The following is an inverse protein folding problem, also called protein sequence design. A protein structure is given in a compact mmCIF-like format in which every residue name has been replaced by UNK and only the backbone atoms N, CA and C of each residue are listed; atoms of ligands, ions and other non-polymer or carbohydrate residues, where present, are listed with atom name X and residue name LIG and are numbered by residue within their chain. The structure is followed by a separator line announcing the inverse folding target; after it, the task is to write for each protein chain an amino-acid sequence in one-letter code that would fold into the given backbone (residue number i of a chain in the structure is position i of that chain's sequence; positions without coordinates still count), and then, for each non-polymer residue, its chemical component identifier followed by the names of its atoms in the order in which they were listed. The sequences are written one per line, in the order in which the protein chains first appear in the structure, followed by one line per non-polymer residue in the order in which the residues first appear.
data_IF_068448312484
#
_entry.id   IF_068448312484
#
_cell.length_a   1.000
_cell.length_b   1.000
_cell.length_c   1.000
_cell.angle_alpha   90.00
_cell.angle_beta   90.00
_cell.angle_gamma   90.00
#
_symmetry.space_group_name_H-M   'P 1'
#
loop_
_entity.id
_entity.type
_entity.pdbx_description
1 polymer ?
#
# COMPACT_ATOMS: atom_id res chain seq x y z
N UNK A 1 -4.53 70.33 -74.35
CA UNK A 1 -3.86 70.03 -73.07
C UNK A 1 -4.61 70.72 -72.07
N UNK A 2 -5.60 69.94 -71.31
CA UNK A 2 -6.27 70.28 -70.11
C UNK A 2 -6.20 68.75 -69.34
N UNK A 3 -5.25 69.02 -68.34
CA UNK A 3 -5.38 67.99 -67.21
C UNK A 3 -6.26 67.28 -66.22
N UNK A 4 -6.42 66.05 -66.43
CA UNK A 4 -7.47 65.46 -65.66
C UNK A 4 -7.05 65.19 -64.24
N UNK A 5 -7.52 65.68 -63.40
CA UNK A 5 -7.14 65.53 -61.81
C UNK A 5 -8.04 64.74 -61.08
N UNK A 6 -7.57 63.83 -60.97
CA UNK A 6 -8.07 62.34 -60.42
C UNK A 6 -7.86 62.51 -58.90
N UNK A 7 -9.02 62.92 -57.77
CA UNK A 7 -9.09 62.77 -56.90
C UNK A 7 -9.31 61.49 -56.31
N UNK A 8 -7.96 61.01 -55.45
CA UNK A 8 -8.45 59.36 -55.07
C UNK A 8 -8.65 59.74 -53.88
N UNK A 9 -10.40 59.21 -53.21
CA UNK A 9 -10.93 59.07 -52.26
C UNK A 9 -10.31 57.54 -51.30
N UNK A 10 -9.46 58.14 -50.53
CA UNK A 10 -9.08 56.98 -49.53
C UNK A 10 -10.28 56.57 -48.70
N UNK A 11 -10.95 55.19 -48.86
CA UNK A 11 -11.89 54.60 -47.53
C UNK A 11 -10.85 54.32 -47.05
N UNK A 12 -10.86 54.67 -45.56
CA UNK A 12 -10.44 54.26 -44.71
C UNK A 12 -11.70 52.89 -43.99
N UNK A 13 -11.11 51.60 -44.40
CA UNK A 13 -11.74 50.50 -43.71
C UNK A 13 -10.95 50.87 -41.89
N UNK A 14 -11.96 50.92 -41.61
CA UNK A 14 -11.42 50.56 -39.64
C UNK A 14 -11.75 49.17 -39.59
N UNK A 15 -10.90 48.01 -39.86
CA UNK A 15 -10.86 47.27 -39.16
C UNK A 15 -11.15 46.80 -37.90
N UNK A 16 -11.91 46.64 -37.13
CA UNK A 16 -12.45 46.41 -35.91
C UNK A 16 -12.02 44.72 -35.73
N UNK A 17 -10.76 44.86 -35.26
CA UNK A 17 -10.60 43.89 -34.29
C UNK A 17 -11.09 43.32 -33.36
N UNK A 18 -12.29 42.27 -33.91
CA UNK A 18 -13.02 41.51 -32.61
C UNK A 18 -11.85 41.00 -31.82
N UNK A 19 -11.18 40.93 -30.29
CA UNK A 19 -10.52 40.59 -29.54
C UNK A 19 -11.12 39.01 -29.47
N UNK A 20 -10.75 38.38 -29.56
CA UNK A 20 -11.53 36.91 -29.40
C UNK A 20 -10.86 36.78 -28.01
N UNK A 21 -11.79 37.50 -26.93
CA UNK A 21 -11.22 37.27 -24.96
C UNK A 21 -11.14 35.73 -25.39
N UNK A 22 -10.33 35.10 -25.20
CA UNK A 22 -9.84 33.79 -24.94
C UNK A 22 -10.35 33.56 -23.50
N UNK A 23 -11.76 32.70 -23.87
CA UNK A 23 -12.57 32.27 -23.05
C UNK A 23 -11.68 31.16 -21.59
N UNK A 24 -10.98 31.80 -20.94
CA UNK A 24 -10.26 30.88 -19.67
C UNK A 24 -11.29 30.02 -19.36
N UNK A 25 -10.95 28.84 -19.80
CA UNK A 25 -11.77 27.76 -19.06
C UNK A 25 -11.34 27.77 -17.51
N UNK A 26 -12.10 28.00 -16.20
CA UNK A 26 -11.77 28.00 -15.28
C UNK A 26 -10.74 26.99 -14.54
N UNK A 27 -9.96 27.22 -14.33
CA UNK A 27 -9.04 25.86 -13.47
C UNK A 27 -9.51 25.00 -12.91
N UNK A 28 -9.15 24.10 -13.35
CA UNK A 28 -10.11 22.77 -12.63
C UNK A 28 -9.63 23.04 -10.83
N UNK A 29 -10.60 22.83 -10.00
CA UNK A 29 -10.58 22.95 -8.15
C UNK A 29 -10.14 21.65 -7.78
N UNK A 30 -9.63 21.38 -6.64
CA UNK A 30 -9.86 20.68 -6.10
C UNK A 30 -10.91 19.94 -5.14
N UNK A 31 -11.68 19.25 -5.29
CA UNK A 31 -12.48 18.23 -4.67
C UNK A 31 -12.23 17.26 -3.74
N UNK A 32 -11.36 16.75 -3.25
CA UNK A 32 -10.89 15.88 -2.73
C UNK A 32 -9.37 15.93 -2.59
N UNK A 33 -8.73 15.25 -1.24
CA UNK A 33 -7.65 15.13 -1.09
C UNK A 33 -7.42 14.13 -0.45
N UNK A 34 -6.41 13.03 -0.27
CA UNK A 34 -6.47 12.22 0.22
C UNK A 34 -4.79 12.17 0.91
N UNK A 35 -4.45 11.56 2.23
CA UNK A 35 -3.28 11.77 2.63
C UNK A 35 -2.69 9.98 2.68
N UNK A 36 -1.87 9.58 2.28
CA UNK A 36 -1.14 7.85 2.11
C UNK A 36 -0.37 7.87 3.20
N UNK A 37 0.03 6.93 4.04
CA UNK A 37 1.19 6.99 4.94
C UNK A 37 1.64 5.62 4.35
N UNK A 38 2.69 5.72 3.90
CA UNK A 38 3.31 4.64 2.85
C UNK A 38 4.99 4.12 3.96
N UNK A 39 5.04 3.05 3.84
CA UNK A 39 6.01 2.41 4.61
C UNK A 39 6.52 1.03 3.85
N UNK A 40 7.47 0.79 3.85
CA UNK A 40 8.41 -0.87 3.58
C UNK A 40 7.48 -1.91 4.12
N UNK A 41 7.28 -1.52 5.53
CA UNK A 41 6.75 -2.54 6.28
C UNK A 41 5.39 -3.07 6.26
N UNK A 42 4.78 -2.42 5.12
CA UNK A 42 3.45 -2.38 5.11
C UNK A 42 3.32 -3.41 3.14
N UNK A 43 4.79 -3.35 2.57
CA UNK A 43 4.81 -4.50 1.59
C UNK A 43 4.42 -5.75 2.26
N UNK A 44 4.04 -6.74 1.16
CA UNK A 44 4.04 -7.99 1.05
C UNK A 44 4.61 -9.31 0.73
N UNK A 45 5.78 -9.90 1.57
CA UNK A 45 5.86 -9.21 2.63
C UNK A 45 6.81 -8.13 2.67
N UNK A 46 7.56 -7.64 3.99
CA UNK A 46 8.33 -6.24 3.95
C UNK A 46 9.90 -6.66 3.13
N UNK A 47 10.25 -6.20 2.36
CA UNK A 47 11.83 -6.20 1.78
C UNK A 47 12.48 -6.27 2.76
N UNK A 48 13.40 -7.33 2.78
CA UNK A 48 14.05 -7.53 4.04
C UNK A 48 15.36 -6.53 3.83
N UNK A 49 15.30 -6.23 5.51
CA UNK A 49 16.43 -4.99 5.94
C UNK A 49 15.97 -3.14 5.37
N UNK A 50 14.67 -3.50 4.70
CA UNK A 50 13.99 -1.94 4.21
C UNK A 50 13.13 -1.53 5.02
N UNK A 51 13.46 -0.19 5.40
CA UNK A 51 12.83 0.56 6.66
C UNK A 51 11.94 2.15 6.18
N UNK A 52 12.20 2.14 4.73
CA UNK A 52 11.68 3.72 4.03
C UNK A 52 10.26 3.65 4.70
N UNK A 53 10.20 4.94 4.60
CA UNK A 53 8.57 5.48 4.41
C UNK A 53 8.35 6.88 3.90
N UNK A 54 7.25 6.91 3.75
CA UNK A 54 6.48 8.08 2.39
C UNK A 54 5.00 8.29 3.24
N UNK A 55 4.87 9.52 2.67
CA UNK A 55 3.77 10.42 2.65
C UNK A 55 3.44 10.61 1.04
N UNK A 56 2.03 10.46 1.15
CA UNK A 56 1.81 10.74 -0.64
C UNK A 56 0.18 11.63 -0.24
N UNK A 57 0.35 12.93 -1.17
CA UNK A 57 -1.17 13.19 -1.04
C UNK A 57 -1.71 13.55 -2.37
N UNK A 58 -2.93 12.51 -2.12
CA UNK A 58 -3.74 12.22 -3.99
C UNK A 58 -4.66 13.53 -3.99
N UNK A 59 -4.79 14.12 -5.01
CA UNK A 59 -6.01 15.45 -5.34
C UNK A 59 -6.24 15.62 -6.25
N UNK A 60 -7.61 14.77 -6.35
CA UNK A 60 -9.20 14.51 -7.31
C UNK A 60 -9.62 16.04 -7.62
N UNK A 61 -9.08 16.59 -9.22
CA UNK A 61 -10.07 17.70 -9.39
C UNK A 61 -11.46 17.65 -9.80
N UNK A 62 -11.66 19.24 -9.85
CA UNK A 62 -13.36 18.54 -10.70
C UNK A 62 -13.54 18.65 -12.29
N UNK A 63 -12.15 18.35 -12.99
CA UNK A 63 -12.46 18.02 -14.17
C UNK A 63 -11.74 16.50 -13.91
N UNK A 64 -12.00 16.00 -13.27
CA UNK A 64 -11.47 14.16 -13.14
C UNK A 64 -9.99 14.18 -13.05
N UNK A 65 -9.35 14.65 -13.30
CA UNK A 65 -7.86 14.75 -13.14
C UNK A 65 -7.47 14.29 -11.90
N UNK A 66 -6.19 13.51 -11.64
CA UNK A 66 -5.57 13.45 -10.63
C UNK A 66 -4.52 13.46 -10.01
N UNK A 67 -4.04 14.34 -9.23
CA UNK A 67 -2.29 14.91 -9.10
C UNK A 67 -2.11 13.43 -7.77
N UNK A 68 -0.71 12.92 -8.00
CA UNK A 68 0.06 12.36 -6.88
C UNK A 68 1.47 12.74 -6.34
N UNK A 69 1.43 13.50 -5.22
CA UNK A 69 2.72 13.72 -4.72
C UNK A 69 3.25 13.33 -3.47
N UNK A 70 4.21 12.01 -3.71
CA UNK A 70 5.00 11.46 -3.01
C UNK A 70 6.35 11.94 -2.82
N UNK A 71 6.55 12.03 -1.36
CA UNK A 71 7.88 11.83 -1.01
C UNK A 71 8.98 10.92 0.29
N UNK A 72 9.80 10.38 0.10
CA UNK A 72 10.10 9.19 0.76
C UNK A 72 11.13 9.91 1.31
N UNK A 73 11.54 8.99 2.83
CA UNK A 73 12.36 8.91 3.62
C UNK A 73 13.34 7.43 4.08
N UNK A 74 14.45 7.93 4.16
CA UNK A 74 15.59 6.79 4.05
C UNK A 74 15.94 5.51 2.64
N UNK A 75 15.26 6.32 1.85
CA UNK A 75 15.74 5.81 0.51
C UNK A 75 17.55 5.96 0.20
N UNK A 76 18.05 4.57 0.28
CA UNK A 76 19.63 4.79 -0.03
C UNK A 76 20.19 5.15 -1.11
N UNK A 77 21.14 6.57 -1.13
CA UNK A 77 21.82 7.18 -2.57
C UNK A 77 22.11 6.25 -3.29
N UNK A 78 22.40 4.79 -3.33
CA UNK A 78 22.38 4.20 -4.41
C UNK A 78 21.47 3.64 -5.18
N UNK A 79 19.99 3.54 -4.69
CA UNK A 79 18.52 3.27 -5.01
C UNK A 79 17.77 4.62 -5.76
N UNK A 80 17.59 4.14 -6.31
CA UNK A 80 16.69 5.20 -7.53
C UNK A 80 15.27 4.93 -7.95
N UNK A 81 14.02 5.53 -7.43
CA UNK A 81 12.47 5.01 -7.55
C UNK A 81 12.35 5.16 -9.12
N UNK A 82 11.71 4.23 -9.74
CA UNK A 82 11.66 3.60 -10.97
C UNK A 82 10.06 3.70 -11.65
N UNK A 83 8.77 3.18 -10.38
CA UNK A 83 7.46 3.22 -10.91
C UNK A 83 6.83 4.15 -9.32
N UNK A 84 5.58 4.28 -10.38
CA UNK A 84 4.52 3.94 -8.99
C UNK A 84 3.29 3.66 -9.32
N UNK A 85 2.51 2.99 -8.53
CA UNK A 85 1.41 2.51 -9.24
C UNK A 85 0.38 2.48 -7.95
N UNK A 86 -1.08 2.62 -8.52
CA UNK A 86 -2.43 2.38 -7.87
C UNK A 86 -2.46 0.34 -8.17
N UNK A 87 -2.41 -0.09 -7.16
CA UNK A 87 -2.77 -1.62 -7.47
C UNK A 87 -4.19 -1.69 -6.41
N UNK A 88 -4.93 -2.55 -6.72
CA UNK A 88 -6.21 -3.14 -6.27
C UNK A 88 -5.47 -4.32 -5.22
N UNK A 89 -6.41 -4.19 -3.89
CA UNK A 89 -5.57 -5.15 -2.47
C UNK A 89 -5.70 -4.49 -1.41
N UNK A 90 -6.28 -5.44 -0.53
CA UNK A 90 -6.36 -5.39 0.75
C UNK A 90 -5.16 -5.59 1.47
N UNK A 91 -4.59 -4.74 3.12
CA UNK A 91 -3.43 -4.74 3.53
C UNK A 91 -2.37 -5.90 2.76
N UNK A 92 -2.89 -7.36 3.56
CA UNK A 92 -2.17 -8.60 3.42
C UNK A 92 -2.32 -8.82 1.93
N UNK A 93 -3.07 -8.57 0.61
CA UNK A 93 -3.28 -9.56 -0.19
C UNK A 93 -2.56 -8.07 -1.55
N UNK A 94 -1.53 -8.81 -2.48
CA UNK A 94 -1.42 -7.77 -3.37
C UNK A 94 -2.07 -8.19 -4.46
N UNK A 95 -2.55 -7.30 -5.22
CA UNK A 95 -3.34 -7.48 -6.72
C UNK A 95 -2.85 -6.77 -8.07
N UNK A 96 -3.24 -6.70 -8.81
CA UNK A 96 -3.03 -6.15 -10.16
C UNK A 96 -3.06 -4.33 -10.07
N UNK A 97 -2.43 -4.02 -10.73
CA UNK A 97 -2.39 -2.77 -11.06
C UNK A 97 -3.35 -2.20 -11.83
N UNK A 98 -3.71 -0.95 -11.08
CA UNK A 98 -5.15 -0.28 -11.71
C UNK A 98 -4.73 0.77 -12.40
N UNK A 99 -3.90 1.24 -12.33
CA UNK A 99 -3.51 2.83 -12.64
C UNK A 99 -2.09 2.94 -12.34
N UNK A 100 -1.23 3.25 -13.71
CA UNK A 100 -0.12 3.36 -13.94
C UNK A 100 0.89 5.04 -13.51
N UNK A 101 1.29 5.38 -12.61
CA UNK A 101 1.32 6.32 -12.48
C UNK A 101 2.43 7.56 -13.30
N UNK A 102 2.94 6.79 -13.83
CA UNK A 102 4.25 7.00 -14.81
C UNK A 102 4.95 8.48 -14.98
N UNK A 103 5.35 8.17 -13.77
CA UNK A 103 5.64 9.68 -12.38
C UNK A 103 7.23 10.44 -13.14
N UNK A 104 6.94 11.87 -13.15
CA UNK A 104 8.26 12.30 -12.96
C UNK A 104 9.24 12.30 -11.41
N UNK A 105 10.35 11.31 -11.42
CA UNK A 105 10.93 11.36 -10.30
C UNK A 105 12.47 12.39 -10.19
N UNK A 106 12.00 12.80 -8.81
CA UNK A 106 13.33 13.73 -8.30
C UNK A 106 13.63 13.65 -7.20
N UNK A 107 14.79 12.49 -7.53
CA UNK A 107 15.40 12.00 -6.04
C UNK A 107 14.77 10.86 -5.42
N UNK A 108 13.96 11.36 -4.26
CA UNK A 108 13.14 10.68 -3.18
C UNK A 108 12.01 11.47 -3.64
N UNK A 109 11.29 12.67 -4.57
CA UNK A 109 10.17 13.05 -4.95
C UNK A 109 9.71 12.14 -6.38
N UNK A 110 8.22 11.86 -5.95
CA UNK A 110 7.42 10.96 -7.67
C UNK A 110 6.56 11.97 -7.32
N UNK A 111 6.25 12.82 -8.76
CA UNK A 111 5.27 12.93 -9.01
C UNK A 111 4.65 12.90 -10.11
N UNK A 112 2.53 12.70 -10.22
CA UNK A 112 2.42 12.24 -11.40
C UNK A 112 0.78 13.17 -11.16
N UNK A 113 0.51 13.30 -12.82
CA UNK A 113 -0.87 14.17 -13.33
C UNK A 113 -1.29 13.10 -13.81
N UNK A 114 -2.45 12.34 -13.83
CA UNK A 114 -3.18 11.52 -14.29
C UNK A 114 -4.23 12.08 -14.71
N UNK A 115 -4.46 12.13 -16.23
CA UNK A 115 -5.46 12.52 -16.99
C UNK A 115 -6.54 11.58 -17.75
N UNK A 116 -7.67 11.53 -17.77
CA UNK A 116 -8.44 10.35 -18.85
C UNK A 116 -8.66 9.21 -17.61
N UNK A 117 -9.21 9.81 -16.20
CA UNK A 117 -8.81 8.29 -15.55
C UNK A 117 -10.44 7.70 -15.59
N UNK A 118 -10.23 6.57 -15.31
CA UNK A 118 -11.71 5.55 -15.32
C UNK A 118 -12.41 6.15 -14.37
N UNK A 119 -13.98 6.43 -14.85
CA UNK A 119 -15.21 6.81 -13.74
C UNK A 119 -14.57 5.94 -12.46
N UNK A 120 -14.83 4.85 -12.50
CA UNK A 120 -15.11 3.81 -11.22
C UNK A 120 -13.87 4.00 -10.27
N UNK A 121 -12.27 4.30 -10.99
CA UNK A 121 -11.37 4.82 -9.89
C UNK A 121 -11.88 5.93 -9.09
N UNK A 122 -12.06 7.05 -10.14
CA UNK A 122 -12.96 8.16 -9.37
C UNK A 122 -13.18 8.08 -8.45
N UNK A 123 -14.26 6.85 -9.04
CA UNK A 123 -15.49 6.70 -7.59
C UNK A 123 -14.85 6.12 -6.29
N UNK A 124 -13.92 5.51 -6.53
CA UNK A 124 -13.18 4.74 -5.50
C UNK A 124 -12.38 5.74 -4.72
N UNK A 125 -11.99 6.55 -5.15
CA UNK A 125 -10.93 7.66 -4.46
C UNK A 125 -11.64 8.74 -3.62
N UNK A 126 -13.49 8.68 -4.28
CA UNK A 126 -13.97 10.10 -3.96
C UNK A 126 -14.89 9.45 -2.66
N UNK A 127 -15.17 8.24 -2.89
CA UNK A 127 -15.95 7.11 -1.97
C UNK A 127 -15.47 5.93 -1.06
N UNK A 128 -14.16 5.15 -1.37
CA UNK A 128 -13.74 4.28 -0.70
C UNK A 128 -14.25 3.01 -0.76
N UNK A 129 -15.08 2.78 -2.36
CA UNK A 129 -15.62 1.50 -2.56
C UNK A 129 -14.74 0.52 -3.01
N UNK A 130 -13.24 0.54 -2.83
CA UNK A 130 -12.94 -0.61 -3.34
C UNK A 130 -11.71 -0.45 -2.20
N UNK A 131 -10.95 -1.30 -1.54
CA UNK A 131 -9.63 -1.81 -1.36
C UNK A 131 -8.72 -1.47 -2.77
N UNK A 132 -7.55 -0.42 -2.38
CA UNK A 132 -6.96 -0.09 -3.08
C UNK A 132 -5.02 0.46 -2.50
N UNK A 133 -4.29 0.20 -2.89
CA UNK A 133 -2.83 0.82 -2.34
C UNK A 133 -2.08 1.31 -3.42
N UNK A 134 -1.31 2.06 -2.56
CA UNK A 134 -0.60 3.40 -3.49
C UNK A 134 0.93 2.48 -3.23
N UNK A 135 1.79 1.85 -4.10
CA UNK A 135 2.82 1.61 -4.44
C UNK A 135 4.03 2.29 -5.49
N UNK A 136 5.26 2.47 -4.21
CA UNK A 136 6.45 3.27 -5.39
C UNK A 136 7.61 1.76 -5.41
N UNK A 137 8.24 1.85 -6.54
CA UNK A 137 8.98 0.73 -6.94
C UNK A 137 10.61 1.31 -7.48
N UNK A 138 11.82 0.41 -6.83
CA UNK A 138 12.94 1.26 -6.72
C UNK A 138 14.11 -0.03 -7.72
N UNK A 139 15.52 0.64 -7.92
CA UNK A 139 16.58 -0.30 -8.64
C UNK A 139 16.39 -1.18 -7.99
N UNK A 140 17.00 -1.27 -6.60
CA UNK A 140 17.33 -2.09 -5.71
C UNK A 140 16.13 -3.47 -5.32
N UNK A 141 14.93 -2.97 -5.28
CA UNK A 141 13.60 -3.45 -4.78
C UNK A 141 12.17 -3.35 -6.00
N UNK A 142 12.28 -3.98 -7.27
CA UNK A 142 11.76 -3.55 -8.62
C UNK A 142 10.36 -4.35 -8.14
N UNK A 143 10.17 -5.28 -7.11
CA UNK A 143 8.69 -5.74 -6.65
C UNK A 143 7.86 -4.67 -5.88
N UNK A 144 8.62 -3.43 -5.31
CA UNK A 144 7.53 -2.63 -4.74
C UNK A 144 9.25 -2.14 -3.15
N UNK A 145 8.87 -1.09 -3.25
CA UNK A 145 9.44 -0.47 -2.18
C UNK A 145 9.03 -0.22 -0.62
N UNK A 146 8.47 0.54 -1.07
CA UNK A 146 6.92 1.31 -0.03
C UNK A 146 5.74 1.22 -0.62
N UNK A 147 4.77 0.66 0.37
CA UNK A 147 3.32 0.92 -0.03
C UNK A 147 2.55 1.37 1.36
N UNK A 148 1.05 1.93 0.60
CA UNK A 148 0.13 2.38 1.59
C UNK A 148 -1.09 2.21 1.40
N UNK A 149 -2.20 1.93 1.84
CA UNK A 149 -3.38 1.51 1.46
C UNK A 149 -4.00 3.22 1.71
N UNK A 150 -4.84 3.61 0.18
CA UNK A 150 -5.10 4.34 0.27
C UNK A 150 -6.49 4.84 1.26
N UNK A 151 -7.09 4.04 2.24
CA UNK A 151 -8.27 4.41 3.08
C UNK A 151 -7.36 2.84 4.14
N UNK A 152 -7.83 3.57 5.07
CA UNK A 152 -7.69 2.66 6.45
C UNK A 152 -6.61 2.57 6.80
N UNK A 153 -5.65 3.39 5.82
CA UNK A 153 -3.86 3.58 6.52
C UNK A 153 -4.14 2.44 7.57
N UNK A 154 -2.73 1.56 7.33
CA UNK A 154 -1.83 1.17 8.06
C UNK A 154 -1.07 1.32 9.37
N UNK A 155 -2.19 1.18 10.26
CA UNK A 155 -0.68 2.01 11.79
C UNK A 155 -0.18 1.21 12.64
N UNK A 156 0.22 -0.12 12.12
CA UNK A 156 1.38 -0.80 12.72
C UNK A 156 1.20 -1.80 11.44
N UNK A 157 2.40 -2.68 11.33
CA UNK A 157 2.74 -3.63 9.88
C UNK A 157 3.99 -4.83 10.72
N UNK A 158 3.81 -5.55 11.05
CA UNK A 158 4.86 -6.81 11.14
C UNK A 158 4.79 -8.13 9.77
N UNK A 159 5.73 -8.55 8.95
CA UNK A 159 5.75 -9.65 8.52
C UNK A 159 6.79 -10.64 8.83
N UNK A 160 6.21 -11.55 9.65
CA UNK A 160 6.63 -12.45 10.79
C UNK A 160 7.48 -14.15 9.76
N UNK A 161 8.35 -13.81 9.88
CA UNK A 161 8.97 -15.17 9.04
C UNK A 161 9.06 -16.49 10.34
N UNK A 162 8.50 -17.45 10.04
CA UNK A 162 8.37 -18.62 10.91
C UNK A 162 9.08 -19.93 10.69
N UNK A 163 9.42 -20.51 11.47
CA UNK A 163 10.21 -21.67 11.79
C UNK A 163 10.51 -22.74 12.73
N UNK A 164 10.65 -23.82 12.62
CA UNK A 164 10.45 -24.70 13.52
C UNK A 164 12.22 -24.61 14.32
N UNK A 165 12.73 -23.51 14.02
CA UNK A 165 13.68 -23.54 15.09
C UNK A 165 13.55 -22.24 15.96
N UNK A 166 12.75 -21.68 15.80
CA UNK A 166 12.29 -20.67 16.65
C UNK A 166 11.09 -21.16 17.86
N UNK A 167 10.65 -22.57 17.76
CA UNK A 167 9.84 -22.93 18.70
C UNK A 167 10.30 -22.65 20.02
N UNK A 168 10.16 -23.37 21.15
CA UNK A 168 10.53 -23.87 22.27
C UNK A 168 10.31 -25.12 23.11
N UNK A 169 10.93 -25.82 23.01
CA UNK A 169 11.89 -26.29 22.82
C UNK A 169 12.15 -26.56 21.24
N UNK A 170 12.89 -25.90 20.13
CA UNK A 170 13.24 -26.25 18.85
C UNK A 170 12.64 -27.47 18.09
N UNK A 171 11.91 -27.49 17.68
CA UNK A 171 11.48 -28.75 16.56
C UNK A 171 11.89 -28.49 14.91
N UNK A 172 12.67 -30.36 14.90
CA UNK A 172 13.52 -30.43 13.85
C UNK A 172 12.18 -30.72 12.75
N UNK A 173 12.13 -29.94 11.46
CA UNK A 173 10.70 -29.65 10.43
C UNK A 173 11.65 -28.68 9.50
N UNK A 174 10.96 -29.54 8.07
CA UNK A 174 11.05 -28.63 6.61
C UNK A 174 10.33 -27.54 6.80
N UNK A 175 9.38 -27.49 7.80
CA UNK A 175 8.11 -26.66 7.22
C UNK A 175 8.54 -25.18 7.31
N UNK A 176 8.54 -23.95 7.16
CA UNK A 176 8.86 -22.52 7.17
C UNK A 176 7.43 -21.75 6.70
N UNK A 177 7.11 -20.84 7.50
CA UNK A 177 6.29 -19.68 6.80
C UNK A 177 6.61 -18.30 7.13
N UNK A 178 5.37 -17.39 7.02
CA UNK A 178 5.33 -16.11 6.96
C UNK A 178 3.43 -16.05 7.26
N UNK A 179 3.86 -15.51 8.31
CA UNK A 179 2.47 -14.24 9.41
C UNK A 179 2.71 -12.43 8.63
N UNK A 180 1.69 -12.02 7.81
CA UNK A 180 1.66 -10.89 7.74
C UNK A 180 0.43 -10.24 9.04
N UNK A 181 0.66 -9.72 9.21
CA UNK A 181 -0.01 -8.81 10.58
C UNK A 181 -0.20 -6.89 10.15
N UNK A 182 -1.23 -6.95 10.31
CA UNK A 182 -1.29 -5.57 9.53
C UNK A 182 -2.67 -4.66 10.30
N UNK A 183 -2.87 -3.94 11.30
CA UNK A 183 -3.37 -3.18 12.31
C UNK A 183 -3.85 -1.91 10.92
N UNK A 184 -5.22 -1.59 10.87
CA UNK A 184 -5.78 -0.21 10.20
C UNK A 184 -6.30 0.46 11.28
N UNK A 185 -6.63 2.00 10.51
CA UNK A 185 -6.80 3.09 11.25
C UNK A 185 -8.22 2.58 12.01
N UNK A 186 -8.76 2.10 11.50
CA UNK A 186 -10.03 1.45 11.95
C UNK A 186 -10.43 -0.23 12.99
N UNK A 187 -9.07 0.02 13.33
CA UNK A 187 -8.68 -0.81 14.60
C UNK A 187 -9.09 -2.36 14.33
N UNK A 188 -9.22 -2.84 12.63
CA UNK A 188 -9.11 -3.87 12.43
C UNK A 188 -7.38 -4.49 12.16
N UNK A 189 -7.70 -5.81 13.04
CA UNK A 189 -6.11 -6.86 12.18
C UNK A 189 -6.61 -7.61 10.92
N UNK A 190 -5.65 -7.72 10.27
CA UNK A 190 -5.57 -8.50 8.94
C UNK A 190 -4.69 -9.08 9.28
N UNK A 191 -4.99 -10.41 8.72
CA UNK A 191 -3.42 -11.80 9.51
C UNK A 191 -3.49 -12.44 8.23
N UNK A 192 -3.22 -12.68 7.17
CA UNK A 192 -2.32 -13.60 6.30
C UNK A 192 -1.11 -14.51 6.87
N UNK A 193 -1.32 -16.03 6.81
CA UNK A 193 -0.42 -16.93 7.58
C UNK A 193 -0.86 -17.40 6.26
N UNK A 194 0.54 -18.26 5.71
CA UNK A 194 1.42 -19.15 4.88
C UNK A 194 2.51 -20.00 5.42
N UNK A 195 2.32 -21.26 5.45
CA UNK A 195 3.25 -22.23 5.79
C UNK A 195 3.16 -22.99 4.74
N UNK A 196 4.97 -23.40 4.43
CA UNK A 196 4.81 -24.57 3.35
C UNK A 196 5.79 -25.55 3.69
N UNK A 197 6.33 -26.49 3.17
CA UNK A 197 6.75 -27.68 3.06
C UNK A 197 6.42 -28.35 4.49
N UNK A 198 5.68 -28.33 5.03
CA UNK A 198 5.03 -29.79 5.96
C UNK A 198 5.12 -30.99 5.76
N UNK A 199 5.73 -31.50 6.35
CA UNK A 199 5.71 -33.11 6.27
C UNK A 199 4.75 -33.74 5.74
N UNK A 200 4.72 -35.23 5.03
CA UNK A 200 4.12 -35.72 4.02
C UNK A 200 3.28 -36.36 5.94
N UNK A 201 1.89 -36.84 5.24
CA UNK A 201 1.25 -37.08 6.70
C UNK A 201 1.02 -36.38 7.79
N UNK A 202 1.46 -35.18 7.65
CA UNK A 202 1.06 -34.17 8.64
C UNK A 202 0.34 -32.84 8.14
N UNK A 203 -0.62 -32.12 9.18
CA UNK A 203 -1.27 -31.45 8.54
C UNK A 203 -1.23 -29.71 9.53
N UNK A 204 -2.10 -28.73 9.14
CA UNK A 204 -1.69 -27.75 9.69
C UNK A 204 -3.20 -27.62 10.91
N UNK A 205 -3.43 -27.08 11.64
CA UNK A 205 -4.33 -27.01 12.19
C UNK A 205 -4.79 -25.89 13.31
N UNK A 206 -3.85 -24.89 13.26
CA UNK A 206 -4.56 -23.71 13.93
C UNK A 206 -3.24 -22.75 14.06
N UNK A 207 -3.22 -21.20 14.34
CA UNK A 207 -2.60 -20.56 14.27
C UNK A 207 -2.97 -19.48 15.22
N UNK A 208 -1.64 -18.40 16.03
CA UNK A 208 -1.79 -17.89 17.51
C UNK A 208 -1.39 -17.10 17.26
N UNK A 209 -1.30 -15.76 18.08
CA UNK A 209 -0.60 -15.21 18.34
C UNK A 209 -0.76 -15.55 19.87
N UNK A 210 0.74 -15.27 20.27
CA UNK A 210 0.84 -15.77 22.28
C UNK A 210 1.39 -14.63 22.42
N UNK A 211 1.74 -14.78 23.74
CA UNK A 211 2.61 -13.72 24.71
C UNK A 211 3.81 -14.60 24.74
N UNK A 212 4.92 -13.81 24.81
CA UNK A 212 6.06 -13.89 25.32
C UNK A 212 7.29 -13.51 24.56
N UNK A 213 8.55 -13.39 25.23
CA UNK A 213 9.69 -13.22 24.51
C UNK A 213 10.48 -14.21 23.73
N UNK A 214 11.28 -13.90 22.94
CA UNK A 214 11.98 -14.78 21.99
C UNK A 214 12.48 -15.63 23.10
N UNK A 215 12.71 -17.19 23.06
CA UNK A 215 13.05 -18.61 23.75
C UNK A 215 12.09 -18.54 25.06
N UNK A 216 10.92 -17.54 25.27
CA UNK A 216 9.66 -17.84 26.21
C UNK A 216 8.41 -18.63 25.60
N UNK A 217 7.70 -19.37 26.12
CA UNK A 217 6.31 -19.70 25.69
C UNK A 217 5.80 -19.13 26.57
N UNK A 218 4.10 -18.48 26.30
CA UNK A 218 3.05 -17.95 26.49
C UNK A 218 2.01 -18.31 26.13
N UNK A 219 0.54 -17.77 27.26
CA UNK A 219 -0.73 -17.93 26.65
C UNK A 219 -0.94 -17.12 25.18
N UNK A 220 -2.11 -18.41 24.96
CA UNK A 220 -2.73 -17.46 23.44
C UNK A 220 -3.36 -15.92 23.53
N UNK A 221 -3.23 -14.66 22.90
CA UNK A 221 -3.75 -14.09 23.01
C UNK A 221 -4.44 -13.69 22.19
N UNK A 222 -4.64 -14.40 20.75
CA UNK A 222 -5.48 -14.20 20.25
C UNK A 222 -5.33 -15.42 18.86
N UNK A 223 -6.64 -16.39 18.48
CA UNK A 223 -6.44 -16.97 17.07
C UNK A 223 -7.02 -16.65 16.08
N UNK A 224 -5.47 -16.83 15.01
CA UNK A 224 -5.56 -16.15 13.63
C UNK A 224 -5.71 -17.07 12.73
N UNK A 225 -5.68 -18.46 12.70
CA UNK A 225 -6.43 -19.36 11.69
C UNK A 225 -6.82 -20.65 12.83
N UNK A 226 -8.01 -21.40 12.46
CA UNK A 226 -8.99 -22.21 13.32
C UNK A 226 -8.86 -23.69 12.31
N UNK A 227 -8.06 -23.49 11.34
CA UNK A 227 -8.27 -24.77 10.71
C UNK A 227 -7.27 -24.66 9.36
N UNK A 228 -6.99 -26.12 9.23
CA UNK A 228 -6.27 -26.23 7.57
C UNK A 228 -6.73 -24.98 6.65
N UNK A 229 -8.23 -25.08 6.50
CA UNK A 229 -8.54 -24.37 5.47
C UNK A 229 -8.54 -22.83 5.57
N UNK A 230 -7.87 -22.31 7.06
CA UNK A 230 -7.34 -20.72 6.90
C UNK A 230 -6.45 -19.74 6.22
N UNK A 231 -5.38 -20.87 6.19
CA UNK A 231 -3.97 -21.24 5.95
C UNK A 231 -3.59 -20.55 4.28
N UNK A 232 -3.65 -19.14 4.19
CA UNK A 232 -3.41 -18.88 2.96
C UNK A 232 -4.25 -17.66 2.72
N UNK A 233 -5.42 -17.65 3.47
CA UNK A 233 -6.71 -16.72 3.23
C UNK A 233 -6.39 -15.64 4.34
N UNK A 234 -6.89 -14.35 3.83
CA UNK A 234 -6.71 -13.52 4.97
C UNK A 234 -7.91 -13.23 5.90
N UNK A 235 -7.87 -13.08 7.09
CA UNK A 235 -8.49 -13.12 8.02
C UNK A 235 -8.82 -11.46 8.62
N UNK A 236 -9.70 -10.93 8.88
CA UNK A 236 -10.00 -9.71 9.58
C UNK A 236 -10.63 -9.91 10.64
N UNK A 237 -10.30 -9.42 12.12
CA UNK A 237 -10.42 -9.47 13.28
C UNK A 237 -10.76 -8.23 13.71
N UNK A 238 -11.96 -7.88 14.40
CA UNK A 238 -12.14 -7.08 15.34
C UNK A 238 -11.50 -6.94 16.70
N UNK A 239 -10.46 -6.97 17.14
CA UNK A 239 -9.99 -7.21 18.49
C UNK A 239 -10.26 -6.22 19.73
N UNK A 240 -10.07 -6.29 21.03
CA UNK A 240 -10.37 -5.38 21.89
C UNK A 240 -9.35 -4.05 21.67
N UNK A 241 -9.59 -3.27 22.27
CA UNK A 241 -8.33 -1.87 22.18
C UNK A 241 -6.88 -2.57 23.32
N UNK A 242 -7.61 -3.49 24.11
CA UNK A 242 -6.89 -4.20 24.87
C UNK A 242 -5.60 -5.17 23.64
N UNK A 243 -5.87 -6.04 23.28
CA UNK A 243 -5.56 -6.91 22.29
C UNK A 243 -4.53 -6.14 21.44
N UNK A 244 -5.06 -5.19 21.05
CA UNK A 244 -4.25 -4.13 19.62
C UNK A 244 -3.28 -3.44 20.23
N UNK A 245 -3.19 -2.95 21.84
CA UNK A 245 -2.23 -2.75 22.08
C UNK A 245 -1.13 -3.69 22.59
N UNK A 246 -1.24 -4.41 23.29
CA UNK A 246 -0.38 -5.50 23.14
C UNK A 246 0.29 -5.98 22.14
N UNK A 247 0.02 -6.20 20.66
CA UNK A 247 0.07 -6.25 19.65
C UNK A 247 1.44 -5.58 19.22
N UNK A 248 1.17 -3.85 19.26
CA UNK A 248 2.12 -3.24 19.08
C UNK A 248 2.99 -2.78 20.62
N UNK A 249 2.93 -3.67 21.36
CA UNK A 249 4.07 -2.90 22.09
C UNK A 249 4.60 -3.99 23.04
N UNK A 250 3.80 -5.35 23.35
CA UNK A 250 4.64 -5.82 24.10
C UNK A 250 5.31 -7.27 22.78
N UNK A 251 6.24 -8.36 24.28
CA UNK A 251 6.89 -9.22 23.40
C UNK A 251 5.78 -10.28 23.06
N UNK A 252 5.33 -10.46 21.83
CA UNK A 252 4.82 -11.70 21.29
C UNK A 252 5.13 -12.41 19.98
N UNK A 253 4.83 -13.59 19.97
CA UNK A 253 4.88 -14.20 19.26
C UNK A 253 3.60 -15.04 18.11
N UNK A 254 3.90 -15.37 16.94
CA UNK A 254 3.01 -16.23 15.78
C UNK A 254 3.60 -17.40 16.14
N UNK A 255 2.64 -18.42 16.51
CA UNK A 255 2.92 -20.01 16.71
C UNK A 255 2.27 -20.88 15.78
N UNK A 256 2.17 -21.13 14.90
CA UNK A 256 1.50 -22.53 13.91
C UNK A 256 1.49 -24.17 14.35
N UNK A 257 0.46 -24.13 14.37
CA UNK A 257 0.46 -25.95 14.92
C UNK A 257 0.13 -26.77 14.15
N UNK A 258 0.14 -28.13 13.91
CA UNK A 258 -0.02 -29.27 13.02
C UNK A 258 -0.92 -30.57 13.67
N UNK A 259 -0.99 -31.24 13.21
CA UNK A 259 -1.48 -32.53 14.11
C UNK A 259 -0.31 -33.64 14.54
N UNK A 260 0.92 -33.54 13.91
CA UNK A 260 1.73 -34.20 15.12
C UNK A 260 2.57 -33.71 15.57
N UNK A 261 2.16 -32.25 15.48
CA UNK A 261 3.13 -31.27 16.59
C UNK A 261 1.95 -29.69 16.79
N UNK A 262 1.21 -30.42 17.73
CA UNK A 262 -0.19 -29.42 18.36
C UNK A 262 0.99 -28.62 19.34
N UNK A 263 1.59 -29.09 20.07
CA UNK A 263 2.18 -27.68 20.68
C UNK A 263 2.87 -26.59 20.52
N UNK A 264 2.77 -27.02 18.63
CA UNK A 264 3.62 -25.96 17.76
C UNK A 264 4.49 -26.32 16.58
N UNK A 265 4.59 -25.95 15.18
CA UNK A 265 5.59 -26.60 14.36
C UNK A 265 6.29 -25.94 14.04
N UNK A 266 5.88 -24.54 13.63
CA UNK A 266 6.37 -23.02 13.43
C UNK A 266 6.24 -22.02 14.16
N UNK A 267 7.66 -20.79 14.28
CA UNK A 267 7.22 -19.82 15.18
C UNK A 267 8.06 -18.76 14.52
N UNK A 268 7.39 -17.45 15.21
CA UNK A 268 8.26 -16.38 14.88
C UNK A 268 7.86 -15.14 15.55
N UNK A 269 8.57 -14.15 16.26
CA UNK A 269 8.37 -12.95 16.74
C UNK A 269 7.65 -12.35 15.75
N UNK A 270 6.90 -11.38 16.60
CA UNK A 270 6.19 -9.92 16.45
C UNK A 270 7.26 -8.81 16.84
N UNK A 271 7.68 -8.36 15.75
CA UNK A 271 8.18 -7.14 15.51
C UNK A 271 8.22 -5.79 14.65
#
# INVERSE_FOLDING_TARGET
MKKINVIAIAALFTITAISCKKETVPAATVTKEITVLLAAANENPQPSGRTETGTASIKVFSDKSVTVDITITGLASSDNITAGHFHVGDPVTNGGVVVDLNPTVMGNMVKAKLMNVRSSFIDTLMNGTADIYLNVHSTQVPAGIIRGQVFNGVTFASSVALSGMNEVPAVNTTATGMALLRITADNKLYSKVTVTNVEAGDALTAGHIHTGAAGTNGGVLIGICESAADFGVTKIFTPTTAILTAIKTDALYVNVHSTNRPSGIVRGQIR
#
